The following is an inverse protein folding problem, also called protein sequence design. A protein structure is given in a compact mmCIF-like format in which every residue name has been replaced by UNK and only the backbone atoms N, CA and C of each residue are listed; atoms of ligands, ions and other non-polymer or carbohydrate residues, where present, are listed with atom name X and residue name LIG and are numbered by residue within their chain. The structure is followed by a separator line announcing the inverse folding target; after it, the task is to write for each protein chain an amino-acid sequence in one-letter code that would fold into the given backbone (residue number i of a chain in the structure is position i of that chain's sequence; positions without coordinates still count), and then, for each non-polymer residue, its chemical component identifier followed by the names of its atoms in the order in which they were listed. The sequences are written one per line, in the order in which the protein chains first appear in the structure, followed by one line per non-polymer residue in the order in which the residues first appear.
data_IF_375583159461
#
_entry.id   IF_375583159461
#
_cell.length_a   1.000
_cell.length_b   1.000
_cell.length_c   1.000
_cell.angle_alpha   90.00
_cell.angle_beta   90.00
_cell.angle_gamma   90.00
#
_symmetry.space_group_name_H-M   'P 1'
#
loop_
_entity.id
_entity.type
_entity.pdbx_description
1 polymer ?
#
# COMPACT_ATOMS: atom_id res chain seq x y z
N UNK A 1 8.79 -6.74 -12.38
CA UNK A 1 7.43 -6.32 -11.95
C UNK A 1 6.95 -5.10 -12.58
N UNK A 2 7.78 -3.96 -12.02
CA UNK A 2 7.53 -2.64 -12.62
C UNK A 2 7.07 -2.45 -13.58
N UNK A 3 7.35 -3.07 -14.70
CA UNK A 3 6.72 -2.35 -16.42
C UNK A 3 5.46 -3.12 -16.16
N UNK A 4 5.25 -3.80 -15.44
CA UNK A 4 3.65 -4.89 -15.84
C UNK A 4 2.97 -5.03 -15.10
N UNK A 5 2.93 -4.33 -13.83
CA UNK A 5 2.58 -4.12 -12.39
C UNK A 5 1.13 -3.54 -12.58
N UNK A 6 -0.35 -3.99 -12.04
CA UNK A 6 -1.22 -3.00 -12.30
C UNK A 6 -1.41 -1.94 -11.79
N UNK A 7 -1.71 -0.66 -11.84
CA UNK A 7 -1.54 0.67 -11.64
C UNK A 7 -2.96 0.68 -10.40
N UNK A 8 -2.29 1.08 -8.89
CA UNK A 8 -3.75 1.31 -8.16
C UNK A 8 -4.79 2.23 -8.48
N UNK A 9 -5.79 2.10 -8.30
CA UNK A 9 -7.00 3.85 -8.46
C UNK A 9 -6.65 4.22 -6.58
N UNK A 10 -5.86 3.85 -5.61
CA UNK A 10 -6.08 4.61 -4.65
C UNK A 10 -4.79 3.98 -3.85
N UNK A 11 -4.44 4.84 -3.34
CA UNK A 11 -3.26 4.78 -1.94
C UNK A 11 -3.66 3.46 -1.07
N UNK A 12 -5.17 3.77 -1.11
CA UNK A 12 -5.47 3.44 0.33
C UNK A 12 -5.62 1.29 0.13
N UNK A 13 -5.23 0.99 -1.38
CA UNK A 13 -5.47 -0.22 -1.69
C UNK A 13 -4.24 -0.86 -2.57
N UNK A 14 -3.11 -0.50 -1.79
CA UNK A 14 -2.48 -1.28 -2.96
C UNK A 14 -0.88 -1.58 -1.45
N UNK A 15 -0.49 -2.58 -1.81
CA UNK A 15 0.82 -3.34 -0.66
C UNK A 15 2.13 -2.45 -0.53
N UNK A 16 2.22 -2.11 0.44
CA UNK A 16 3.82 -1.11 0.35
C UNK A 16 4.41 -2.52 1.46
N UNK A 17 6.07 -2.43 0.43
CA UNK A 17 6.99 -4.02 1.08
C UNK A 17 8.31 -2.63 1.52
N UNK A 18 8.81 -3.38 2.37
CA UNK A 18 9.97 -2.89 2.95
C UNK A 18 10.96 -3.78 1.88
N UNK A 19 11.44 -3.14 1.10
CA UNK A 19 12.51 -3.32 -0.34
C UNK A 19 13.36 -4.48 0.39
N UNK A 20 13.98 -4.17 2.01
CA UNK A 20 15.30 -4.63 2.39
C UNK A 20 14.76 -5.18 3.71
N UNK A 21 15.94 -6.22 3.90
CA UNK A 21 16.13 -7.21 5.40
C UNK A 21 16.15 -6.00 6.58
N UNK A 22 15.40 -6.66 7.52
CA UNK A 22 15.91 -5.58 8.93
C UNK A 22 16.17 -6.86 9.98
N UNK A 23 16.73 -6.53 10.71
CA UNK A 23 17.07 -7.42 12.01
C UNK A 23 16.43 -7.22 13.24
N UNK A 24 14.85 -8.23 13.58
CA UNK A 24 14.16 -8.02 14.36
C UNK A 24 15.21 -8.31 15.90
N UNK A 25 15.44 -7.65 17.05
CA UNK A 25 15.64 -8.43 18.15
C UNK A 25 15.00 -8.57 19.66
N UNK A 26 14.08 -9.71 19.87
CA UNK A 26 13.49 -9.68 20.44
C UNK A 26 13.94 -9.59 22.38
N UNK A 27 12.70 -9.14 23.38
CA UNK A 27 13.31 -8.95 25.04
C UNK A 27 14.76 -9.81 25.36
N UNK A 28 14.36 -10.88 24.66
CA UNK A 28 15.58 -12.26 25.46
C UNK A 28 16.59 -12.08 24.74
N UNK A 29 16.84 -11.30 23.99
CA UNK A 29 18.02 -10.90 22.81
C UNK A 29 17.76 -12.11 21.48
N UNK A 30 17.09 -13.18 21.00
CA UNK A 30 17.11 -13.58 19.93
C UNK A 30 16.38 -12.64 18.57
N UNK A 31 17.78 -12.81 17.67
CA UNK A 31 17.69 -12.17 16.43
C UNK A 31 16.82 -12.57 15.44
N UNK A 32 16.31 -12.41 14.42
CA UNK A 32 15.98 -12.78 13.07
C UNK A 32 15.94 -11.37 12.18
N UNK A 33 16.18 -11.77 11.18
CA UNK A 33 15.90 -10.90 9.76
C UNK A 33 14.52 -11.11 9.33
N UNK A 34 13.90 -10.42 9.20
CA UNK A 34 12.60 -9.93 8.82
C UNK A 34 12.60 -8.82 7.31
N UNK A 35 11.25 -9.26 6.79
CA UNK A 35 10.75 -7.96 5.78
C UNK A 35 9.42 -7.64 6.02
N UNK A 36 9.07 -6.58 6.21
CA UNK A 36 7.44 -6.20 6.42
C UNK A 36 6.81 -5.87 4.98
N UNK A 37 5.46 -5.91 5.35
CA UNK A 37 5.05 -5.37 4.30
C UNK A 37 3.56 -5.03 4.99
N UNK A 38 2.82 -4.07 4.38
CA UNK A 38 1.72 -3.07 5.03
C UNK A 38 0.73 -4.13 4.00
N UNK A 39 -0.36 -4.52 4.55
CA UNK A 39 -1.44 -4.95 3.18
C UNK A 39 -2.62 -4.17 3.57
N UNK A 40 -2.92 -3.91 2.58
CA UNK A 40 -4.61 -3.22 3.14
C UNK A 40 -5.66 -3.85 3.17
N UNK A 41 -6.68 -3.36 3.71
CA UNK A 41 -7.95 -3.93 4.13
C UNK A 41 -8.82 -3.86 3.06
N UNK A 42 -8.47 -2.87 2.37
CA UNK A 42 -9.25 -2.36 0.96
C UNK A 42 -9.19 -3.23 -0.33
N UNK A 43 -9.76 -3.53 -0.59
CA UNK A 43 -9.81 -4.24 -1.48
C UNK A 43 -8.66 -4.06 -3.07
N UNK A 44 -8.32 -4.27 -3.47
CA UNK A 44 -7.37 -4.12 -4.72
C UNK A 44 -8.17 -3.50 -6.01
N UNK A 45 -8.09 -2.26 -6.57
CA UNK A 45 -8.72 -1.99 -7.72
C UNK A 45 -7.70 -1.26 -8.76
N UNK A 46 -7.80 -1.99 -9.79
CA UNK A 46 -6.94 -1.54 -11.27
C UNK A 46 -7.51 0.30 -11.69
N UNK A 47 -6.60 1.07 -12.00
CA UNK A 47 -6.54 2.17 -12.67
C UNK A 47 -6.79 1.64 -13.62
N UNK A 48 -8.32 2.00 -14.48
CA UNK A 48 -8.77 1.75 -16.29
C UNK A 48 -7.54 3.01 -17.15
N UNK A 49 -7.12 2.17 -18.14
CA UNK A 49 -6.25 3.06 -19.19
C UNK A 49 -7.66 4.38 -19.40
N UNK A 50 -8.68 4.21 -19.88
CA UNK A 50 -9.28 5.83 -19.78
C UNK A 50 -9.62 6.33 -18.16
N UNK A 51 -9.97 5.51 -17.16
CA UNK A 51 -9.73 6.94 -15.56
C UNK A 51 -7.94 7.28 -15.79
N UNK A 52 -7.12 6.38 -16.27
CA UNK A 52 -5.55 7.14 -16.23
C UNK A 52 -5.27 7.90 -16.84
N UNK A 53 -6.23 8.52 -17.92
CA UNK A 53 -6.06 9.56 -19.53
C UNK A 53 -6.97 10.51 -18.85
N UNK A 54 -7.75 10.83 -17.97
CA UNK A 54 -8.10 11.56 -17.27
C UNK A 54 -7.59 12.18 -15.63
N UNK A 55 -7.21 10.92 -15.63
CA UNK A 55 -6.45 11.24 -14.10
C UNK A 55 -5.28 12.41 -14.03
N UNK A 56 -5.94 13.68 -13.20
CA UNK A 56 -4.61 14.89 -13.08
C UNK A 56 -3.93 14.32 -12.19
N UNK A 57 -2.50 15.26 -11.71
CA UNK A 57 -1.84 15.01 -10.95
C UNK A 57 -2.38 14.50 -9.13
N UNK A 58 -3.13 14.85 -8.79
CA UNK A 58 -3.85 14.73 -7.51
C UNK A 58 -4.74 14.03 -7.60
N UNK A 59 -5.20 12.76 -8.36
CA UNK A 59 -6.60 12.22 -8.94
C UNK A 59 -6.38 10.92 -6.89
N UNK A 60 -4.89 10.37 -6.77
CA UNK A 60 -5.07 9.57 -5.69
C UNK A 60 -5.01 10.22 -4.33
N UNK A 61 -4.50 11.78 -4.24
CA UNK A 61 -4.67 12.35 -3.34
C UNK A 61 -6.20 12.64 -2.66
N UNK A 62 -6.81 13.37 -4.26
CA UNK A 62 -8.52 13.43 -3.40
C UNK A 62 -8.96 12.08 -3.57
N UNK A 63 -8.73 10.90 -3.99
CA UNK A 63 -9.57 9.34 -3.66
C UNK A 63 -8.93 9.69 -2.34
N UNK A 64 -7.86 9.20 -1.82
CA UNK A 64 -7.11 9.04 -0.40
C UNK A 64 -8.03 9.80 0.63
N UNK A 65 -8.27 11.57 0.43
CA UNK A 65 -9.15 12.67 1.60
C UNK A 65 -10.74 11.91 1.58
N UNK A 66 -11.33 11.61 -0.16
CA UNK A 66 -12.71 11.52 0.12
C UNK A 66 -12.96 9.70 0.93
N UNK A 67 -12.10 9.17 1.19
CA UNK A 67 -12.20 7.97 1.75
C UNK A 67 -11.85 7.83 3.04
N UNK A 68 -10.87 8.84 3.73
CA UNK A 68 -10.56 9.09 5.43
C UNK A 68 -11.91 9.91 5.50
N UNK A 69 -12.60 10.80 4.91
CA UNK A 69 -13.98 11.63 5.19
C UNK A 69 -15.13 10.48 5.53
N UNK A 70 -14.80 9.27 5.20
CA UNK A 70 -16.61 8.39 5.24
C UNK A 70 -15.84 7.48 6.82
N UNK A 71 -14.24 7.63 7.31
CA UNK A 71 -13.74 6.67 8.11
C UNK A 71 -12.18 6.00 8.09
N UNK A 72 -12.22 5.35 9.40
CA UNK A 72 -10.69 5.40 8.69
C UNK A 72 -10.01 3.68 7.80
N UNK A 73 -8.90 4.22 7.15
CA UNK A 73 -7.84 2.92 6.72
C UNK A 73 -7.20 2.08 7.14
N UNK A 74 -7.27 1.09 6.72
CA UNK A 74 -6.37 0.19 7.38
C UNK A 74 -5.71 -0.57 6.63
N UNK A 75 -4.68 -1.16 7.29
CA UNK A 75 -3.40 -2.10 7.18
C UNK A 75 -3.15 -2.92 8.17
N UNK A 76 -2.76 -4.23 7.51
CA UNK A 76 -1.77 -5.27 8.62
C UNK A 76 -0.70 -5.16 8.05
N UNK A 77 0.39 -4.71 9.27
CA UNK A 77 1.66 -4.92 9.11
C UNK A 77 2.10 -6.56 9.80
N UNK A 78 2.67 -7.02 8.32
CA UNK A 78 3.31 -8.43 8.68
C UNK A 78 4.88 -8.69 8.50
N UNK A 79 5.24 -9.10 8.94
CA UNK A 79 6.98 -9.49 9.33
C UNK A 79 7.35 -10.58 8.41
#
# INVERSE_FOLDING_TARGET
WAKTAPWSDSWANTQYNGVNAFRAIAADGRERYIRWSMRPHTPFKELSAEQRKQADGDFLATDLDARLAQGPLRWDMVL
#
